data_IF_273955635984
#
_entry.id   IF_273955635984
#
_cell.length_a   1.000
_cell.length_b   1.000
_cell.length_c   1.000
_cell.angle_alpha   90.00
_cell.angle_beta   90.00
_cell.angle_gamma   90.00
#
_symmetry.space_group_name_H-M   'P 1'
#
loop_
_entity.id
_entity.type
_entity.pdbx_description
1 polymer ?
#
# COMPACT_ATOMS: atom_id res chain seq x y z
N UNK A 1 -16.87 -2.98 41.78
CA UNK A 1 -16.71 -3.73 41.03
C UNK A 1 -15.63 -3.70 39.77
N UNK A 2 -14.72 -4.39 39.35
CA UNK A 2 -13.79 -4.04 38.51
C UNK A 2 -14.03 -4.11 37.16
N UNK A 3 -14.21 -2.85 36.20
CA UNK A 3 -14.66 -3.47 34.67
C UNK A 3 -13.53 -3.85 34.33
N UNK A 4 -13.91 -5.36 33.99
CA UNK A 4 -12.89 -6.04 33.24
C UNK A 4 -12.34 -5.35 32.21
N UNK A 5 -11.41 -5.22 31.27
CA UNK A 5 -11.40 -4.57 30.25
C UNK A 5 -11.10 -5.48 29.12
N UNK A 6 -11.61 -5.30 27.34
CA UNK A 6 -11.43 -6.54 26.54
C UNK A 6 -9.65 -6.40 25.99
N UNK A 7 -9.26 -7.27 26.04
CA UNK A 7 -7.54 -7.77 25.87
C UNK A 7 -7.37 -8.59 24.65
N UNK A 8 -7.32 -8.07 23.23
CA UNK A 8 -6.73 -8.83 22.13
C UNK A 8 -5.49 -9.65 22.32
N UNK A 9 -5.25 -10.92 22.57
CA UNK A 9 -4.17 -11.82 22.93
C UNK A 9 -3.09 -11.42 21.50
N UNK A 10 -3.51 -11.46 20.43
CA UNK A 10 -2.50 -10.94 19.49
C UNK A 10 -2.37 -9.42 19.08
N UNK A 11 -2.63 -8.62 19.58
CA UNK A 11 -2.15 -7.20 19.67
C UNK A 11 -0.60 -7.09 18.98
N UNK A 12 0.51 -7.63 19.96
CA UNK A 12 1.27 -7.48 19.23
C UNK A 12 1.91 -7.59 18.01
N UNK A 13 1.14 -8.81 18.01
CA UNK A 13 1.19 -9.80 15.76
C UNK A 13 0.57 -8.54 14.94
N UNK A 14 -0.76 -8.03 15.85
CA UNK A 14 -1.66 -7.15 14.52
C UNK A 14 -1.09 -5.79 14.91
N UNK A 15 0.17 -5.63 15.76
CA UNK A 15 0.77 -4.09 15.71
C UNK A 15 2.31 -4.22 14.37
N UNK A 16 2.74 -5.69 14.51
CA UNK A 16 3.67 -6.25 13.54
C UNK A 16 3.59 -6.19 12.25
N UNK A 17 2.08 -6.56 11.90
CA UNK A 17 1.16 -6.91 10.13
C UNK A 17 0.84 -5.28 9.58
N UNK A 18 0.84 -4.31 10.71
CA UNK A 18 0.56 -3.12 10.34
C UNK A 18 1.73 -2.26 9.93
N UNK A 19 2.41 -2.35 10.74
CA UNK A 19 4.42 -1.59 10.57
C UNK A 19 4.97 -2.95 8.94
N UNK A 20 4.30 -3.74 9.05
CA UNK A 20 4.74 -4.75 7.54
C UNK A 20 4.03 -4.12 6.52
N UNK A 21 2.83 -3.77 6.05
CA UNK A 21 1.74 -3.20 5.48
C UNK A 21 2.17 -1.95 5.25
N UNK A 22 2.34 -1.04 5.91
CA UNK A 22 2.77 0.27 5.99
C UNK A 22 4.26 0.76 5.13
N UNK A 23 5.31 -0.45 5.75
CA UNK A 23 6.57 -0.64 4.93
C UNK A 23 6.36 -1.13 3.23
N UNK A 24 5.54 -2.03 3.31
CA UNK A 24 5.57 -2.45 1.99
C UNK A 24 4.86 -1.43 0.53
N UNK A 25 3.78 -0.35 1.64
CA UNK A 25 3.18 0.53 0.70
C UNK A 25 4.01 1.85 0.69
N UNK A 26 4.99 2.12 1.31
CA UNK A 26 6.08 2.95 1.61
C UNK A 26 6.97 2.51 0.45
N UNK A 27 7.63 1.16 -0.13
CA UNK A 27 8.38 0.58 -0.50
C UNK A 27 7.83 0.62 -2.48
N UNK A 28 6.30 0.38 -1.58
CA UNK A 28 5.37 0.55 -3.44
C UNK A 28 5.44 1.88 -3.99
N UNK A 29 5.51 3.22 -3.41
CA UNK A 29 5.59 4.08 -3.29
C UNK A 29 7.00 5.17 -4.09
N UNK A 30 8.40 4.22 -3.68
CA UNK A 30 9.66 4.58 -4.35
C UNK A 30 9.57 3.91 -5.14
N UNK A 31 9.23 2.44 -5.64
CA UNK A 31 8.93 1.70 -6.86
C UNK A 31 8.82 2.61 -8.11
N UNK A 32 7.36 3.23 -7.52
CA UNK A 32 6.54 4.64 -8.41
C UNK A 32 7.45 5.30 -8.85
N UNK A 33 7.26 6.37 -7.66
CA UNK A 33 8.81 7.54 -8.39
C UNK A 33 10.19 7.12 -9.11
N UNK A 34 10.75 5.99 -8.84
CA UNK A 34 11.81 5.70 -9.75
C UNK A 34 11.35 5.03 -11.10
N UNK A 35 10.00 4.55 -11.40
CA UNK A 35 9.35 4.34 -12.60
C UNK A 35 8.99 5.56 -13.28
N UNK A 36 8.50 6.42 -12.48
CA UNK A 36 7.77 7.78 -13.05
C UNK A 36 9.78 8.79 -13.71
N UNK A 37 10.52 9.23 -12.59
CA UNK A 37 11.61 9.53 -13.23
C UNK A 37 12.11 8.88 -14.16
N UNK A 38 12.36 7.14 -14.50
CA UNK A 38 12.81 7.02 -15.34
C UNK A 38 12.01 7.15 -16.77
N UNK A 39 10.43 7.49 -17.08
CA UNK A 39 9.81 8.11 -17.72
C UNK A 39 9.46 9.41 -18.20
N UNK A 40 9.98 9.89 -17.38
CA UNK A 40 10.56 11.57 -17.66
C UNK A 40 11.79 11.88 -17.99
N UNK A 41 12.66 10.98 -17.95
CA UNK A 41 13.83 10.48 -18.72
C UNK A 41 14.27 10.53 -19.90
N UNK A 42 13.02 9.33 -20.41
CA UNK A 42 13.16 8.64 -21.39
C UNK A 42 12.10 9.46 -22.50
N UNK A 43 11.07 10.48 -21.93
CA UNK A 43 10.37 11.21 -22.91
C UNK A 43 11.18 12.52 -22.89
N UNK A 44 11.93 13.26 -22.42
CA UNK A 44 13.15 14.05 -22.73
C UNK A 44 14.36 13.83 -23.84
N UNK A 45 14.48 12.28 -23.61
CA UNK A 45 15.52 11.77 -24.53
C UNK A 45 14.92 12.04 -25.88
N UNK A 46 13.84 11.40 -26.03
CA UNK A 46 12.77 11.05 -27.43
C UNK A 46 12.32 12.17 -28.03
N UNK A 47 11.75 13.49 -27.13
CA UNK A 47 11.99 15.06 -26.99
C UNK A 47 13.28 16.11 -28.07
N UNK A 48 14.29 15.74 -27.41
CA UNK A 48 15.67 15.83 -28.00
C UNK A 48 15.76 15.07 -29.42
N UNK A 49 15.65 13.62 -29.51
CA UNK A 49 15.77 13.18 -30.76
C UNK A 49 14.83 14.00 -31.90
N UNK A 50 13.23 14.11 -31.63
CA UNK A 50 12.53 14.65 -32.21
C UNK A 50 12.56 16.19 -33.05
N UNK A 51 13.47 16.73 -31.76
CA UNK A 51 14.06 17.78 -32.19
C UNK A 51 15.45 18.04 -33.02
N UNK A 52 15.93 17.30 -33.07
CA UNK A 52 17.41 16.87 -34.00
C UNK A 52 16.47 16.93 -35.26
N UNK A 53 15.31 16.10 -35.66
CA UNK A 53 14.32 16.08 -37.18
C UNK A 53 14.03 17.51 -37.30
N UNK A 54 13.46 17.99 -36.28
CA UNK A 54 12.74 19.47 -36.84
C UNK A 54 13.69 20.73 -37.04
N UNK A 55 15.06 20.86 -36.70
CA UNK A 55 16.25 21.75 -36.67
C UNK A 55 16.90 21.43 -38.04
N UNK A 56 16.42 20.65 -39.18
CA UNK A 56 16.88 20.32 -40.53
C UNK A 56 16.27 21.05 -41.55
N UNK A 57 16.70 22.51 -41.54
CA UNK A 57 16.86 23.46 -42.55
C UNK A 57 17.70 22.17 -44.05
N UNK A 58 17.21 20.89 -44.11
CA UNK A 58 17.98 20.16 -45.34
C UNK A 58 18.84 20.90 -45.94
N UNK A 59 18.32 22.09 -46.56
CA UNK A 59 19.01 22.72 -48.30
C UNK A 59 20.32 22.96 -47.72
N UNK A 60 21.34 23.58 -46.44
CA UNK A 60 21.91 24.15 -46.23
C UNK A 60 23.18 23.26 -45.24
N UNK A 61 22.96 22.04 -44.92
CA UNK A 61 23.46 21.30 -44.33
C UNK A 61 24.98 20.78 -45.29
N UNK A 62 26.03 20.98 -44.34
CA UNK A 62 27.33 20.62 -45.45
C UNK A 62 27.34 19.43 -44.82
N UNK A 63 28.06 18.15 -45.87
CA UNK A 63 28.25 17.23 -45.54
C UNK A 63 28.99 16.38 -44.03
N UNK A 64 29.66 17.29 -43.57
CA UNK A 64 30.24 17.19 -42.40
C UNK A 64 29.32 16.99 -41.10
N UNK A 65 28.61 17.94 -41.19
CA UNK A 65 27.24 18.61 -40.37
C UNK A 65 26.22 17.53 -40.38
N UNK A 66 25.54 16.75 -41.59
CA UNK A 66 24.91 15.92 -41.67
C UNK A 66 25.59 14.25 -41.15
N UNK A 67 26.83 14.04 -41.30
CA UNK A 67 27.21 12.84 -40.87
C UNK A 67 27.18 13.25 -38.93
N UNK A 68 27.60 14.74 -38.55
CA UNK A 68 27.35 14.73 -37.11
C UNK A 68 26.09 14.44 -36.31
N UNK A 69 25.08 15.03 -37.12
CA UNK A 69 23.31 14.71 -36.78
C UNK A 69 23.17 13.02 -36.75
N UNK A 70 23.73 12.36 -37.70
CA UNK A 70 23.52 11.00 -38.25
C UNK A 70 24.24 10.59 -36.73
N UNK A 71 24.84 10.40 -36.13
CA UNK A 71 25.79 9.90 -34.80
C UNK A 71 25.01 10.21 -33.63
N UNK A 72 24.59 11.66 -33.57
CA UNK A 72 24.10 12.15 -32.61
C UNK A 72 23.08 11.47 -32.30
N UNK A 73 21.94 11.87 -33.50
CA UNK A 73 20.43 10.54 -33.60
C UNK A 73 20.70 9.36 -32.91
N UNK A 74 21.51 8.24 -33.93
CA UNK A 74 22.28 7.05 -33.34
C UNK A 74 22.54 6.69 -31.54
N UNK A 75 22.99 7.85 -31.52
CA UNK A 75 23.71 7.66 -29.73
C UNK A 75 22.54 8.17 -28.94
N UNK A 76 21.70 8.45 -29.44
CA UNK A 76 20.24 9.35 -28.63
C UNK A 76 19.42 7.62 -28.47
N UNK A 77 19.00 6.70 -30.20
CA UNK A 77 18.63 5.88 -30.48
C UNK A 77 18.90 4.61 -29.65
N UNK A 78 20.22 4.35 -29.04
CA UNK A 78 21.11 3.52 -28.30
C UNK A 78 20.55 3.65 -26.56
N UNK A 79 20.62 4.84 -26.60
CA UNK A 79 20.00 5.44 -25.31
C UNK A 79 18.75 4.88 -24.78
N UNK A 80 17.82 5.70 -25.90
CA UNK A 80 16.13 5.05 -25.86
C UNK A 80 16.49 3.86 -25.44
N UNK A 81 16.80 3.03 -26.26
CA UNK A 81 16.77 1.38 -25.92
C UNK A 81 17.30 1.21 -24.45
N UNK A 82 18.00 1.75 -24.11
CA UNK A 82 18.67 1.30 -22.64
C UNK A 82 17.75 1.52 -21.84
N UNK A 83 17.12 2.69 -21.88
CA UNK A 83 16.01 3.67 -21.14
C UNK A 83 14.53 2.90 -20.94
N UNK A 84 14.37 2.19 -22.05
CA UNK A 84 13.19 1.32 -22.08
C UNK A 84 13.30 -0.07 -21.49
N UNK A 85 14.52 -0.27 -21.36
CA UNK A 85 14.94 -1.72 -20.86
C UNK A 85 15.18 -1.61 -19.07
N UNK A 86 15.71 -0.21 -18.76
CA UNK A 86 15.82 0.05 -16.87
C UNK A 86 14.14 0.61 -16.92
N UNK A 87 13.38 1.15 -17.44
CA UNK A 87 11.57 1.70 -17.27
C UNK A 87 11.02 0.28 -16.89
N UNK A 88 11.21 -0.94 -18.29
CA UNK A 88 10.81 -2.37 -18.57
C UNK A 88 10.55 -2.87 -16.91
N UNK A 89 12.23 -2.82 -16.47
CA UNK A 89 12.72 -3.33 -15.22
C UNK A 89 12.02 -2.53 -14.22
N UNK A 90 12.01 -1.58 -13.87
CA UNK A 90 11.03 -0.78 -13.38
C UNK A 90 9.94 -0.91 -12.64
N UNK A 91 9.13 -0.80 -13.73
CA UNK A 91 7.46 -1.28 -14.38
C UNK A 91 7.17 -2.75 -13.50
N UNK A 92 7.99 -3.65 -13.62
CA UNK A 92 8.18 -4.84 -12.84
C UNK A 92 8.07 -4.99 -11.68
N UNK A 93 9.08 -4.18 -10.87
CA UNK A 93 9.62 -4.20 -9.59
C UNK A 93 8.29 -3.36 -8.94
N UNK A 94 7.86 -2.00 -9.79
CA UNK A 94 6.39 -2.15 -9.05
C UNK A 94 5.17 -2.60 -8.85
N UNK A 95 4.83 -3.42 -9.88
CA UNK A 95 4.29 -4.85 -9.77
C UNK A 95 4.50 -5.93 -8.71
N UNK A 96 5.62 -6.20 -8.74
CA UNK A 96 5.92 -7.09 -7.67
C UNK A 96 5.52 -6.14 -6.16
N UNK A 97 6.18 -5.21 -5.86
CA UNK A 97 5.76 -4.32 -4.64
C UNK A 97 4.41 -4.02 -4.50
N UNK A 98 3.85 -4.08 -5.89
CA UNK A 98 2.02 -3.91 -5.43
C UNK A 98 1.55 -4.79 -4.84
N UNK A 99 2.09 -6.13 -5.42
CA UNK A 99 1.49 -7.41 -5.13
C UNK A 99 1.67 -7.92 -3.62
N UNK A 100 3.45 -7.34 -3.12
CA UNK A 100 3.50 -7.57 -1.60
C UNK A 100 2.77 -6.70 -1.11
N UNK A 101 2.60 -5.65 -1.40
CA UNK A 101 1.58 -4.06 -0.13
C UNK A 101 -0.15 -4.76 -0.11
N UNK A 102 -0.17 -5.66 -1.20
CA UNK A 102 -1.78 -6.21 -0.71
C UNK A 102 -2.28 -7.20 0.13
N UNK A 103 -1.05 -8.29 -0.32
CA UNK A 103 -0.91 -9.42 0.83
C UNK A 103 -0.72 -9.06 2.16
N UNK A 104 0.45 -7.79 2.57
CA UNK A 104 0.64 -7.37 3.72
C UNK A 104 -0.65 -6.63 4.26
N UNK A 105 -1.18 -5.88 3.53
CA UNK A 105 -2.82 -5.37 4.02
C UNK A 105 -3.87 -6.45 4.24
N UNK A 106 -3.76 -7.79 3.00
CA UNK A 106 -4.38 -8.59 3.99
C UNK A 106 -4.36 -9.30 4.73
N UNK A 107 -3.03 -9.27 4.97
CA UNK A 107 -2.93 -10.22 6.38
C UNK A 107 -3.11 -9.63 7.29
N UNK A 108 -3.13 -8.00 7.58
CA UNK A 108 -3.55 -7.28 8.00
C UNK A 108 -4.75 -7.35 8.97
N UNK A 109 -5.99 -7.17 7.83
CA UNK A 109 -6.92 -7.17 7.76
C UNK A 109 -7.40 -7.98 8.36
N UNK A 110 -6.80 -9.74 8.14
CA UNK A 110 -7.45 -10.81 8.71
C UNK A 110 -7.41 -10.67 10.28
N UNK A 111 -6.12 -10.27 10.54
CA UNK A 111 -6.26 -9.72 12.43
C UNK A 111 -7.12 -8.92 12.64
N UNK A 112 -7.09 -7.68 11.76
CA UNK A 112 -8.68 -6.58 12.35
C UNK A 112 -9.79 -7.62 12.27
N UNK A 113 -10.44 -7.99 12.10
CA UNK A 113 -11.75 -9.06 12.04
C UNK A 113 -11.45 -9.84 12.79
N UNK A 114 -10.66 -10.80 13.01
CA UNK A 114 -10.45 -11.50 14.76
C UNK A 114 -10.52 -10.68 15.63
N UNK A 115 -10.05 -10.01 15.63
CA UNK A 115 -10.17 -8.52 16.78
C UNK A 115 -11.37 -8.17 17.14
N UNK A 116 -12.16 -7.07 15.83
CA UNK A 116 -13.35 -7.11 16.19
C UNK A 116 -14.42 -8.03 16.67
N UNK A 117 -14.38 -9.14 15.68
CA UNK A 117 -15.10 -10.71 16.81
C UNK A 117 -15.30 -10.72 17.55
N UNK A 118 -13.42 -11.05 18.20
CA UNK A 118 -13.16 -10.91 19.85
C UNK A 118 -13.48 -10.16 20.10
N UNK A 119 -13.95 -8.86 20.23
CA UNK A 119 -14.92 -7.54 20.66
C UNK A 119 -16.03 -7.59 20.66
N UNK A 120 -16.72 -8.87 20.15
CA UNK A 120 -17.85 -8.52 19.76
C UNK A 120 -18.45 -9.64 20.77
N UNK A 121 -17.77 -10.58 20.85
CA UNK A 121 -18.23 -11.80 21.86
C UNK A 121 -17.87 -11.51 23.21
N UNK A 122 -17.01 -10.68 23.43
CA UNK A 122 -16.73 -10.07 25.43
C UNK A 122 -17.96 -8.97 25.60
N UNK A 123 -18.62 -8.46 24.42
CA UNK A 123 -19.25 -7.56 24.86
C UNK A 123 -20.82 -7.98 25.18
N UNK A 124 -21.17 -9.40 24.34
CA UNK A 124 -22.18 -10.42 24.35
C UNK A 124 -21.74 -11.11 26.00
N UNK A 125 -20.69 -11.43 25.90
CA UNK A 125 -20.62 -12.14 26.95
C UNK A 125 -20.89 -11.52 28.59
N UNK A 126 -20.37 -9.91 28.14
CA UNK A 126 -20.54 -8.78 29.45
C UNK A 126 -22.16 -8.66 29.54
N UNK A 127 -22.92 -8.62 28.61
CA UNK A 127 -24.29 -8.53 28.57
C UNK A 127 -25.03 -9.41 29.06
N UNK A 128 -24.97 -10.82 28.88
CA UNK A 128 -25.20 -11.62 29.50
C UNK A 128 -24.96 -12.01 30.85
N UNK A 129 -24.19 -11.56 31.27
CA UNK A 129 -23.41 -11.88 32.74
C UNK A 129 -23.91 -10.37 33.96
N UNK A 130 -24.57 -9.21 33.22
CA UNK A 130 -25.00 -8.49 33.96
C UNK A 130 -26.39 -8.36 33.62
N UNK A 131 -27.21 -9.14 32.68
CA UNK A 131 -28.22 -9.68 32.86
C UNK A 131 -28.51 -10.55 34.00
N UNK A 132 -27.56 -11.55 34.02
CA UNK A 132 -28.01 -12.65 34.88
C UNK A 132 -27.62 -11.82 36.48
N UNK A 133 -26.95 -10.64 36.63
CA UNK A 133 -26.58 -10.19 37.99
C UNK A 133 -27.67 -9.32 38.34
N UNK A 134 -28.63 -8.97 37.13
CA UNK A 134 -30.20 -8.01 37.43
C UNK A 134 -30.92 -9.52 37.71
N UNK A 135 -31.36 -10.65 37.53
CA UNK A 135 -32.53 -11.62 37.07
C UNK A 135 -32.24 -11.80 38.75
N UNK A 136 -30.90 -12.04 39.15
CA UNK A 136 -30.51 -12.74 40.42
C UNK A 136 -31.03 -11.69 41.60
N UNK A 137 -30.60 -10.32 41.43
CA UNK A 137 -30.86 -9.80 42.11
C UNK A 137 -32.34 -8.98 42.51
N UNK A 138 -33.05 -9.14 41.32
CA UNK A 138 -34.80 -9.14 41.00
C UNK A 138 -34.82 -10.41 41.84
N UNK A 139 -34.51 -11.20 42.03
CA UNK A 139 -35.26 -12.46 42.78
C UNK A 139 -35.29 -12.22 44.13
N UNK A 140 -33.62 -12.08 44.65
CA UNK A 140 -33.77 -11.74 45.91
C UNK A 140 -34.10 -11.11 46.54
N UNK A 141 -34.48 -10.07 45.64
CA UNK A 141 -35.53 -8.80 46.19
C UNK A 141 -37.25 -9.52 46.56
N UNK A 142 -37.51 -10.18 45.44
CA UNK A 142 -39.37 -10.54 45.27
C UNK A 142 -38.98 -11.63 46.48
N UNK A 143 -38.09 -12.39 46.69
CA UNK A 143 -38.01 -13.49 47.84
C UNK A 143 -38.10 -12.97 49.12
N UNK A 144 -37.25 -11.51 49.64
CA UNK A 144 -37.40 -11.09 50.65
C UNK A 144 -39.20 -10.59 51.37
N UNK A 145 -39.62 -9.44 50.30
CA UNK A 145 -40.85 -9.25 50.18
C UNK A 145 -41.68 -10.33 50.62
N UNK A 146 -41.59 -11.27 49.93
CA UNK A 146 -42.55 -12.12 50.18
C UNK A 146 -42.32 -13.06 51.45
N UNK A 147 -41.31 -13.14 52.44
CA UNK A 147 -41.21 -13.35 53.32
C UNK A 147 -41.54 -12.63 55.10
N UNK A 148 -41.75 -11.42 53.96
CA UNK A 148 -42.09 -10.30 55.25
C UNK A 148 -43.78 -10.36 55.31
N UNK A 149 -44.29 -10.89 54.87
CA UNK A 149 -45.93 -11.16 54.85
C UNK A 149 -46.00 -12.32 55.42
#
# INVERSE_FOLDING_TARGET
MSITKFRFRLEPVLQRRADQAAAAEQALALAHNRYNQLLIILNDTRQRLEKTFQSGDLKKLDLFMSRQFSFYRMSLNKKIIKQKKDLNEAARLVENKRNEAVRARQEQQVLEKLKEHGLNNFKREMALREQKEIDEMSLATYQRRDKSL
#
